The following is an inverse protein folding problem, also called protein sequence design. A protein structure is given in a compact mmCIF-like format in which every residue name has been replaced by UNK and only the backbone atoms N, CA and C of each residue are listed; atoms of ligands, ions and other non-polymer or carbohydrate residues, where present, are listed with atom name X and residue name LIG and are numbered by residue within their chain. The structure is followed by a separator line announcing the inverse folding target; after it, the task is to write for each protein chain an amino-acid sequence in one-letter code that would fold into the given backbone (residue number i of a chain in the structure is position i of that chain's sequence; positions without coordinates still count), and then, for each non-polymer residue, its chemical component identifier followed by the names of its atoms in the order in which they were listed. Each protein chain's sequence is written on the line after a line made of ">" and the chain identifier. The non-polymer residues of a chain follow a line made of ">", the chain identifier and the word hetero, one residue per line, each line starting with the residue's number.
data_IF_884349586937
#
_entry.id   IF_884349586937
#
_cell.length_a   1.000
_cell.length_b   1.000
_cell.length_c   1.000
_cell.angle_alpha   90.00
_cell.angle_beta   90.00
_cell.angle_gamma   90.00
#
_symmetry.space_group_name_H-M   'P 1'
#
loop_
_entity.id
_entity.type
_entity.pdbx_description
1 polymer ?
#
# COMPACT_ATOMS: atom_id res chain seq x y z
N UNK A 1 11.89 12.94 -0.91
CA UNK A 1 11.62 11.27 -1.62
C UNK A 1 9.83 11.04 -1.38
N UNK A 2 9.86 9.70 -1.99
CA UNK A 2 8.19 9.68 -2.05
C UNK A 2 8.00 8.82 -0.73
N UNK A 3 6.59 8.89 -0.23
CA UNK A 3 6.34 8.28 0.78
C UNK A 3 4.49 8.13 1.02
N UNK A 4 4.64 7.30 1.36
CA UNK A 4 3.00 7.49 1.59
C UNK A 4 2.68 8.00 3.27
N UNK A 5 1.30 8.43 3.40
CA UNK A 5 1.03 8.88 4.46
C UNK A 5 -0.69 8.03 5.19
N UNK A 6 0.00 8.03 6.30
CA UNK A 6 -0.69 6.76 7.82
C UNK A 6 -0.69 7.64 8.83
N UNK A 7 -2.07 7.59 8.88
CA UNK A 7 -2.94 8.59 10.64
C UNK A 7 -3.38 7.12 10.90
N UNK A 8 -3.45 7.18 12.17
CA UNK A 8 -4.83 6.46 13.37
C UNK A 8 -4.54 7.25 14.64
N UNK A 9 -5.01 8.64 14.95
CA UNK A 9 -5.22 8.80 16.13
C UNK A 9 -5.59 7.80 17.36
N UNK A 10 -6.53 6.98 17.24
CA UNK A 10 -6.67 6.05 18.24
C UNK A 10 -5.85 5.19 18.98
N UNK A 11 -4.78 4.67 17.73
CA UNK A 11 -4.17 4.09 17.89
C UNK A 11 -2.77 4.09 18.45
N UNK A 12 -2.10 4.90 17.46
CA UNK A 12 -0.93 5.84 17.46
C UNK A 12 -0.75 7.24 18.22
N UNK A 13 -1.85 7.31 18.61
CA UNK A 13 -2.17 9.03 18.44
C UNK A 13 -1.91 10.04 17.55
N UNK A 14 -2.20 11.37 17.97
CA UNK A 14 -2.64 12.44 17.05
C UNK A 14 -0.97 12.82 16.07
N UNK A 15 -0.38 11.51 15.36
CA UNK A 15 0.47 11.56 14.27
C UNK A 15 0.54 11.14 12.85
N UNK A 16 0.58 12.07 12.29
CA UNK A 16 0.84 11.58 10.44
C UNK A 16 2.73 11.16 10.13
N UNK A 17 2.26 10.30 10.14
CA UNK A 17 2.94 9.20 9.78
C UNK A 17 3.64 8.96 8.09
N UNK A 18 4.65 9.52 7.45
CA UNK A 18 5.06 9.33 6.25
C UNK A 18 6.49 8.86 5.91
N UNK A 19 6.06 7.71 5.70
CA UNK A 19 6.71 6.23 5.09
C UNK A 19 6.98 5.74 3.76
N UNK A 20 8.43 5.97 3.59
CA UNK A 20 9.09 6.06 2.44
C UNK A 20 8.82 4.11 1.71
N UNK A 21 9.27 3.08 2.98
CA UNK A 21 9.62 1.76 3.08
C UNK A 21 9.48 1.17 4.05
N UNK A 22 9.58 -0.13 4.27
CA UNK A 22 9.69 -0.99 5.59
C UNK A 22 10.90 -1.37 6.54
N UNK A 23 11.59 -0.58 6.22
CA UNK A 23 12.64 -0.60 6.68
C UNK A 23 12.83 0.08 8.56
N UNK A 24 13.62 -0.49 9.37
CA UNK A 24 13.27 -0.14 10.77
C UNK A 24 14.32 0.59 10.88
N UNK A 25 13.51 1.90 11.82
CA UNK A 25 14.52 3.24 11.86
C UNK A 25 15.57 2.77 12.87
N UNK A 26 16.87 3.38 12.91
CA UNK A 26 17.89 3.14 14.02
C UNK A 26 17.96 4.26 14.66
N UNK A 27 17.96 5.57 13.47
CA UNK A 27 17.42 7.27 14.35
C UNK A 27 16.63 8.10 14.02
N UNK A 28 16.69 9.61 14.85
CA UNK A 28 15.71 10.13 14.74
C UNK A 28 16.10 11.29 14.90
N UNK A 29 15.92 12.47 14.09
CA UNK A 29 16.09 14.09 14.34
C UNK A 29 14.64 14.75 14.78
N UNK A 30 14.68 15.57 15.80
CA UNK A 30 13.50 16.15 15.79
C UNK A 30 13.60 17.72 15.76
N UNK A 31 12.12 18.17 15.01
CA UNK A 31 12.18 19.60 15.12
C UNK A 31 10.86 19.80 15.11
N UNK A 32 10.66 20.61 16.21
CA UNK A 32 9.51 20.53 16.70
C UNK A 32 8.29 19.80 17.19
N UNK A 33 7.55 19.92 16.40
CA UNK A 33 6.35 18.63 16.22
C UNK A 33 6.84 17.96 14.46
N UNK A 34 7.54 18.28 14.03
CA UNK A 34 8.32 17.48 12.68
C UNK A 34 9.64 16.43 13.21
N UNK A 35 9.68 15.10 12.96
CA UNK A 35 10.99 14.42 13.46
C UNK A 35 10.81 13.80 12.00
N UNK A 36 11.86 13.74 11.43
CA UNK A 36 12.71 13.33 10.96
C UNK A 36 13.30 11.63 10.91
N UNK A 37 12.86 10.88 10.46
CA UNK A 37 13.34 9.11 10.58
C UNK A 37 14.43 8.92 10.10
N UNK A 38 15.66 7.97 10.33
CA UNK A 38 16.63 7.50 9.78
C UNK A 38 17.12 6.05 9.26
N UNK A 39 17.39 5.67 9.32
CA UNK A 39 18.19 4.02 9.01
C UNK A 39 19.55 4.38 8.38
N UNK A 40 20.69 3.79 9.37
CA UNK A 40 22.00 4.31 8.90
C UNK A 40 22.05 5.67 8.25
N UNK A 41 21.87 6.41 8.35
CA UNK A 41 22.32 7.68 8.19
C UNK A 41 21.12 8.09 6.60
N UNK A 42 20.53 7.64 6.66
CA UNK A 42 19.60 7.57 5.45
C UNK A 42 18.09 7.78 5.62
N UNK A 43 17.62 8.87 5.11
CA UNK A 43 16.06 9.38 5.58
C UNK A 43 14.87 8.90 4.74
N UNK A 44 14.12 8.07 5.47
CA UNK A 44 13.23 6.86 5.55
C UNK A 44 11.86 7.08 5.79
N UNK A 45 11.61 8.70 6.35
CA UNK A 45 10.41 9.23 6.75
C UNK A 45 10.50 10.17 7.43
N UNK A 46 9.06 10.77 7.75
CA UNK A 46 8.74 11.74 8.54
C UNK A 46 7.37 11.51 9.87
N UNK A 47 7.38 11.68 11.00
CA UNK A 47 6.57 12.12 11.96
C UNK A 47 6.35 13.66 12.08
N UNK A 48 4.96 13.28 11.73
CA UNK A 48 4.42 14.96 12.37
C UNK A 48 3.32 15.37 13.30
N UNK A 49 3.48 15.38 13.70
CA UNK A 49 2.80 15.35 15.75
C UNK A 49 1.74 15.93 16.05
N UNK A 50 0.95 16.39 16.16
CA UNK A 50 -0.34 17.62 16.77
C UNK A 50 -1.11 17.76 15.31
N UNK A 51 -0.87 17.25 14.24
CA UNK A 51 -1.74 17.24 12.67
C UNK A 51 -2.80 17.54 12.98
N UNK A 52 -3.75 16.91 13.52
CA UNK A 52 -5.40 17.41 13.88
C UNK A 52 -5.81 18.73 14.12
N UNK A 53 -4.72 19.36 14.92
CA UNK A 53 -5.06 21.03 15.24
C UNK A 53 -4.78 22.25 13.82
N UNK A 54 -4.99 21.42 13.11
CA UNK A 54 -4.52 22.30 11.29
C UNK A 54 -5.24 21.24 10.73
N UNK A 55 -5.71 20.26 10.14
CA UNK A 55 -6.02 19.44 9.33
C UNK A 55 -6.77 18.05 10.62
N UNK A 56 -8.28 18.12 10.05
CA UNK A 56 -9.67 17.46 11.08
C UNK A 56 -10.13 16.33 9.86
N UNK A 57 -9.21 16.02 8.68
CA UNK A 57 -10.13 15.05 7.70
C UNK A 57 -8.86 14.28 7.19
N UNK A 58 -8.01 13.63 8.38
CA UNK A 58 -7.62 12.88 7.90
C UNK A 58 -8.25 11.62 8.37
N UNK A 59 -8.62 10.58 7.13
CA UNK A 59 -9.00 9.27 7.31
C UNK A 59 -7.76 8.23 8.53
N UNK A 60 -7.96 7.53 9.21
CA UNK A 60 -7.76 6.33 9.87
C UNK A 60 -7.01 5.61 8.82
N UNK A 61 -5.76 4.99 8.98
CA UNK A 61 -5.52 3.81 7.57
C UNK A 61 -4.38 5.28 6.48
N UNK A 62 -4.29 4.38 5.36
CA UNK A 62 -3.74 5.36 4.40
C UNK A 62 -4.38 6.41 4.03
N UNK A 63 -3.96 7.29 3.64
CA UNK A 63 -3.98 8.75 2.86
C UNK A 63 -3.60 8.60 1.73
N UNK A 64 -4.51 8.26 0.65
CA UNK A 64 -3.80 7.88 -0.73
C UNK A 64 -4.17 9.41 -1.34
N UNK A 65 -5.06 9.98 -1.07
CA UNK A 65 -5.03 11.58 -2.00
C UNK A 65 -4.89 12.22 -1.17
N UNK A 66 -4.42 12.85 0.00
CA UNK A 66 -3.76 13.89 0.47
C UNK A 66 -4.53 15.27 -0.26
N UNK A 67 -5.40 16.25 0.57
CA UNK A 67 -5.01 17.21 -0.12
C UNK A 67 -3.72 18.16 -0.41
N UNK A 68 -4.03 19.02 -1.68
CA UNK A 68 -2.61 19.84 -1.86
C UNK A 68 -1.94 20.67 -0.81
N UNK A 69 -2.99 21.06 0.46
CA UNK A 69 -2.59 21.90 1.37
C UNK A 69 -2.24 21.31 2.22
N UNK A 70 -2.75 20.11 2.33
CA UNK A 70 -1.66 19.01 3.83
C UNK A 70 -0.30 19.15 2.97
N UNK A 71 -0.46 18.52 1.89
CA UNK A 71 0.80 18.05 0.79
C UNK A 71 2.22 19.34 1.27
N UNK A 72 1.67 20.89 1.09
CA UNK A 72 2.53 21.85 1.09
C UNK A 72 2.36 21.91 2.07
N UNK A 73 1.36 22.05 3.37
CA UNK A 73 2.06 22.54 4.52
C UNK A 73 3.59 21.65 5.04
N UNK A 74 2.85 20.50 4.84
CA UNK A 74 4.39 19.31 5.07
C UNK A 74 5.64 19.66 4.43
N UNK A 75 5.81 19.82 3.54
CA UNK A 75 6.79 20.64 2.65
C UNK A 75 7.52 21.73 3.08
N UNK A 76 6.41 22.46 3.56
CA UNK A 76 7.01 24.36 4.35
C UNK A 76 7.52 24.04 5.32
N UNK A 77 7.04 22.94 6.70
CA UNK A 77 7.82 22.40 7.48
C UNK A 77 9.44 21.93 7.12
N UNK A 78 9.07 21.00 6.01
CA UNK A 78 10.67 20.45 6.11
C UNK A 78 11.60 21.20 4.96
N UNK A 79 11.46 22.12 4.24
CA UNK A 79 12.00 23.04 3.90
C UNK A 79 12.40 24.27 4.77
N UNK A 80 11.63 24.36 5.88
CA UNK A 80 12.15 25.27 7.03
C UNK A 80 13.51 24.83 7.77
N UNK A 81 13.62 23.59 8.02
CA UNK A 81 14.61 22.51 8.18
C UNK A 81 15.97 21.82 7.44
N UNK A 82 15.66 22.77 6.20
CA UNK A 82 16.84 22.06 5.11
C UNK A 82 16.56 20.35 4.97
N UNK A 83 15.55 19.75 4.92
CA UNK A 83 15.10 18.92 4.75
C UNK A 83 14.98 18.51 3.27
N UNK A 84 14.91 16.83 2.73
CA UNK A 84 14.04 16.55 1.37
C UNK A 84 12.62 16.82 1.47
N UNK A 85 12.11 17.51 0.63
CA UNK A 85 10.78 17.68 0.47
C UNK A 85 10.22 16.05 0.29
N UNK A 86 8.54 16.06 0.17
CA UNK A 86 8.17 14.49 0.35
C UNK A 86 7.22 14.71 -1.40
N UNK A 87 7.46 13.79 -1.87
CA UNK A 87 5.72 13.32 -2.67
C UNK A 87 5.09 12.40 -2.62
N UNK A 88 3.61 12.37 -3.03
CA UNK A 88 2.90 11.37 -2.44
C UNK A 88 3.34 9.68 -3.30
N UNK A 89 3.53 8.69 -3.15
CA UNK A 89 3.44 7.36 -3.65
C UNK A 89 2.16 7.27 -3.89
N UNK A 90 1.65 7.35 -5.26
CA UNK A 90 0.43 7.07 -6.00
C UNK A 90 0.02 5.44 -5.91
N UNK A 91 -0.85 4.90 -5.18
CA UNK A 91 -1.47 3.69 -5.07
C UNK A 91 -1.58 2.91 -6.56
N UNK A 92 -0.95 1.76 -6.74
CA UNK A 92 -0.94 0.90 -8.03
C UNK A 92 -1.68 0.06 -7.77
N UNK A 93 -2.84 -0.48 -7.69
CA UNK A 93 -3.58 -1.12 -7.94
C UNK A 93 -4.44 -1.30 -9.55
N UNK A 94 -3.70 -2.92 -9.95
CA UNK A 94 -4.64 -3.01 -11.18
C UNK A 94 -5.53 -4.29 -11.57
N UNK A 95 -6.31 -4.26 -12.78
CA UNK A 95 -7.21 -5.11 -13.13
C UNK A 95 -6.82 -6.32 -13.44
N UNK A 96 -6.32 -7.62 -12.79
CA UNK A 96 -5.65 -8.73 -13.26
C UNK A 96 -6.58 -9.99 -13.93
N UNK A 97 -6.27 -10.33 -14.57
CA UNK A 97 -6.70 -11.47 -15.77
C UNK A 97 -5.72 -12.63 -14.60
N UNK A 98 -6.73 -13.81 -13.81
CA UNK A 98 -5.99 -15.14 -13.81
C UNK A 98 -5.82 -15.89 -15.05
N UNK A 99 -4.67 -16.20 -15.66
CA UNK A 99 -4.64 -16.67 -16.67
C UNK A 99 -4.68 -18.60 -16.17
N UNK A 100 -3.55 -18.67 -15.40
CA UNK A 100 -2.87 -19.88 -14.73
C UNK A 100 -3.38 -20.04 -13.48
N UNK A 101 -4.37 -20.96 -12.93
CA UNK A 101 -3.89 -21.66 -11.19
C UNK A 101 -3.77 -22.87 -10.83
N UNK A 102 -2.44 -22.93 -10.00
CA UNK A 102 -2.10 -24.59 -10.33
C UNK A 102 -1.49 -24.58 -8.45
N UNK A 103 -2.58 -25.71 -7.95
CA UNK A 103 -2.45 -26.17 -6.51
C UNK A 103 -0.93 -25.90 -6.14
N UNK A 104 -0.24 -25.76 -5.00
CA UNK A 104 0.73 -26.09 -4.71
C UNK A 104 0.96 -27.08 -4.08
N UNK A 105 1.55 -28.40 -3.96
CA UNK A 105 1.45 -29.23 -3.38
C UNK A 105 1.67 -29.25 -1.85
N UNK A 106 0.79 -29.98 -0.85
CA UNK A 106 1.39 -29.46 0.54
C UNK A 106 0.87 -28.89 1.35
N UNK A 107 0.25 -27.86 0.74
CA UNK A 107 -0.10 -26.28 0.87
C UNK A 107 -1.28 -26.06 0.76
N UNK A 108 -2.07 -24.91 1.13
CA UNK A 108 -3.50 -23.86 0.97
C UNK A 108 -2.88 -23.13 -0.62
N UNK A 109 -1.97 -23.10 -0.92
CA UNK A 109 -1.45 -21.92 -1.67
C UNK A 109 -1.87 -22.57 -2.84
N UNK A 110 -1.79 -21.25 -3.98
CA UNK A 110 -1.45 -20.92 -5.58
C UNK A 110 -0.85 -20.47 -6.38
N UNK A 111 -0.35 -21.39 -7.09
CA UNK A 111 0.85 -20.54 -8.12
C UNK A 111 -0.02 -20.14 -9.15
N UNK A 112 -0.35 -18.73 -8.97
CA UNK A 112 -1.27 -18.33 -10.21
C UNK A 112 -0.37 -17.55 -11.17
N UNK A 113 -0.46 -17.30 -12.48
CA UNK A 113 -0.12 -16.11 -13.76
C UNK A 113 -1.28 -15.24 -13.73
N UNK A 114 -0.85 -14.25 -13.69
CA UNK A 114 -1.94 -12.87 -13.99
C UNK A 114 -1.70 -12.11 -14.93
N UNK A 115 -2.26 -11.85 -15.85
CA UNK A 115 -2.28 -10.86 -16.72
C UNK A 115 -2.59 -9.25 -16.45
N UNK A 116 -1.89 -8.44 -16.35
CA UNK A 116 -2.28 -7.01 -16.00
C UNK A 116 -2.12 -6.46 -17.03
N UNK A 117 -2.43 -6.90 -18.58
CA UNK A 117 -2.18 -6.14 -19.47
C UNK A 117 -0.58 -6.20 -20.46
N UNK A 118 0.03 -5.44 -19.50
CA UNK A 118 1.47 -4.92 -19.96
C UNK A 118 2.43 -6.09 -19.88
N UNK A 119 2.16 -7.05 -18.55
CA UNK A 119 2.95 -7.95 -18.45
C UNK A 119 1.93 -9.34 -17.59
N UNK A 120 2.76 -10.60 -17.55
CA UNK A 120 2.12 -12.00 -16.48
C UNK A 120 3.23 -11.46 -15.49
N UNK A 121 2.17 -11.55 -14.98
CA UNK A 121 3.26 -12.05 -12.93
C UNK A 121 2.55 -13.17 -12.41
N UNK A 122 3.82 -13.83 -11.57
CA UNK A 122 3.76 -14.54 -10.78
C UNK A 122 3.43 -14.46 -10.01
N UNK A 123 2.47 -14.81 -9.37
CA UNK A 123 1.97 -14.57 -7.32
C UNK A 123 1.32 -15.92 -6.96
N UNK A 124 1.91 -15.68 -5.77
CA UNK A 124 1.52 -17.09 -4.72
C UNK A 124 0.35 -16.21 -3.76
N UNK A 125 -0.83 -17.08 -3.99
CA UNK A 125 -1.95 -16.52 -3.29
C UNK A 125 -3.09 -18.14 -2.56
N UNK A 126 -3.16 -17.58 -1.42
CA UNK A 126 -3.84 -18.36 -0.18
C UNK A 126 -5.18 -18.12 -0.12
N UNK A 127 -6.08 -17.34 -0.96
CA UNK A 127 -7.54 -17.27 -1.12
C UNK A 127 -7.74 -18.72 -2.21
N UNK A 128 -9.28 -19.37 -1.05
CA UNK A 128 -9.67 -20.61 -1.60
C UNK A 128 -10.51 -19.96 -2.57
N UNK A 129 -10.75 -19.11 -3.23
CA UNK A 129 -11.86 -18.65 -4.42
C UNK A 129 -11.05 -18.27 -5.44
N UNK A 130 -9.75 -18.10 -5.75
CA UNK A 130 -8.53 -17.84 -6.32
C UNK A 130 -9.03 -18.92 -8.02
N UNK A 131 -8.96 -18.15 -9.13
CA UNK A 131 -9.86 -19.54 -10.35
C UNK A 131 -9.34 -18.96 -11.52
N UNK A 132 -8.54 -19.45 -12.38
CA UNK A 132 -8.56 -19.32 -13.99
C UNK A 132 -10.00 -18.80 -14.36
N UNK A 133 -9.38 -18.09 -15.32
CA UNK A 133 -10.62 -16.64 -15.66
C UNK A 133 -10.99 -16.01 -15.04
N UNK A 134 -10.77 -15.56 -13.52
CA UNK A 134 -11.20 -14.07 -12.31
C UNK A 134 -10.81 -13.06 -12.94
N UNK A 135 -11.61 -12.10 -12.74
CA UNK A 135 -10.64 -11.03 -12.38
C UNK A 135 -10.50 -10.78 -11.23
N UNK A 136 -9.26 -10.14 -10.84
CA UNK A 136 -9.21 -9.72 -9.40
C UNK A 136 -8.51 -8.39 -9.75
N UNK A 137 -8.17 -7.61 -8.30
CA UNK A 137 -7.53 -6.97 -7.90
C UNK A 137 -6.17 -7.10 -7.69
N UNK A 138 -4.88 -6.40 -8.27
CA UNK A 138 -3.74 -7.21 -7.91
C UNK A 138 -3.26 -5.56 -7.52
N UNK A 139 -2.46 -6.10 -5.89
CA UNK A 139 -1.24 -4.93 -5.81
C UNK A 139 0.12 -5.34 -6.16
N UNK A 140 0.26 -3.98 -7.05
CA UNK A 140 1.28 -4.17 -7.85
C UNK A 140 2.53 -3.58 -6.62
N UNK A 141 4.01 -4.01 -7.01
CA UNK A 141 5.00 -4.29 -6.53
C UNK A 141 5.20 -2.63 -6.13
N UNK A 142 5.99 -2.20 -4.17
CA UNK A 142 5.85 -0.86 -4.53
C UNK A 142 4.66 0.15 -3.57
N UNK A 143 3.72 -0.92 -3.95
CA UNK A 143 2.15 -0.23 -3.63
C UNK A 143 2.18 -0.18 -2.45
N UNK A 144 1.64 0.51 -1.27
CA UNK A 144 1.01 0.46 0.10
C UNK A 144 0.21 0.12 0.22
N UNK A 145 -0.75 -1.09 1.10
CA UNK A 145 -1.67 -1.10 1.58
C UNK A 145 -2.10 -0.33 2.85
N UNK A 146 -3.32 -0.49 2.99
CA UNK A 146 -4.17 -0.04 4.05
C UNK A 146 -3.90 -0.25 5.39
N UNK A 147 -3.10 -1.47 5.79
CA UNK A 147 -2.42 -1.31 7.39
C UNK A 147 -0.79 -0.56 7.65
N UNK A 148 -0.48 -0.25 5.95
CA UNK A 148 0.97 0.42 6.08
C UNK A 148 2.21 0.09 5.68
N UNK A 149 1.92 -1.62 5.13
CA UNK A 149 2.93 -2.26 4.57
C UNK A 149 2.65 -2.04 3.53
N UNK A 150 4.42 -2.79 2.79
CA UNK A 150 4.81 -2.14 1.45
C UNK A 150 4.58 -3.89 0.76
N UNK A 151 4.14 -3.48 -1.00
CA UNK A 151 3.89 -4.79 -1.48
C UNK A 151 5.14 -4.99 -1.91
N UNK A 152 5.85 -6.08 -1.20
CA UNK A 152 7.37 -6.31 -1.97
C UNK A 152 7.53 -7.57 -3.17
N UNK A 153 8.31 -7.70 -3.48
CA UNK A 153 8.97 -9.12 -3.98
C UNK A 153 8.93 -9.69 -3.06
N UNK A 154 8.43 -10.81 -3.16
CA UNK A 154 8.31 -11.96 -1.58
C UNK A 154 8.72 -13.49 -2.43
N UNK A 155 8.85 -14.28 -1.40
CA UNK A 155 8.99 -15.73 -1.72
C UNK A 155 7.93 -16.70 -0.64
N UNK A 156 7.51 -17.33 -1.24
CA UNK A 156 6.63 -18.50 -0.06
C UNK A 156 7.03 -20.20 -1.10
N UNK A 157 7.24 -21.01 -0.20
CA UNK A 157 7.23 -22.61 -0.31
C UNK A 157 8.00 -22.48 -1.64
N UNK A 158 9.50 -21.38 -1.69
CA UNK A 158 10.18 -21.72 -2.77
C UNK A 158 9.71 -20.92 -4.30
N UNK A 159 8.42 -20.32 -4.29
CA UNK A 159 7.48 -19.88 -5.38
C UNK A 159 7.90 -18.20 -5.37
N UNK A 160 8.40 -17.68 -6.43
CA UNK A 160 8.74 -15.97 -6.01
C UNK A 160 7.46 -15.43 -6.45
N UNK A 161 6.68 -14.60 -5.49
CA UNK A 161 5.41 -13.71 -6.07
C UNK A 161 6.04 -11.90 -6.44
N UNK A 162 5.24 -11.46 -7.33
CA UNK A 162 5.60 -10.18 -7.70
C UNK A 162 4.19 -9.36 -7.93
N UNK A 163 3.47 -9.16 -6.69
CA UNK A 163 2.44 -8.78 -6.27
C UNK A 163 1.85 -9.60 -5.52
N UNK A 164 0.57 -8.90 -5.13
CA UNK A 164 -0.58 -9.14 -4.28
C UNK A 164 -1.94 -9.44 -4.54
N UNK A 165 -2.82 -10.67 -4.48
CA UNK A 165 -4.09 -10.45 -5.08
C UNK A 165 -4.97 -9.99 -3.90
N UNK A 166 -5.80 -8.77 -3.71
CA UNK A 166 -6.37 -8.09 -3.03
C UNK A 166 -8.04 -9.15 -2.50
N UNK A 167 -8.16 -9.24 -1.48
CA UNK A 167 -9.65 -9.20 -1.07
C UNK A 167 -9.86 -7.63 -1.04
N UNK A 168 -11.32 -7.70 -0.51
CA UNK A 168 -12.06 -6.42 0.13
C UNK A 168 -11.30 -5.69 1.14
N UNK A 169 -11.36 -6.62 1.82
CA UNK A 169 -10.93 -5.90 3.33
C UNK A 169 -9.67 -5.42 3.59
N UNK A 170 -8.19 -5.88 2.16
CA UNK A 170 -7.26 -5.58 2.06
C UNK A 170 -7.16 -3.93 1.35
N UNK A 171 -8.44 -3.72 0.55
CA UNK A 171 -8.78 -2.33 -0.33
C UNK A 171 -9.24 -1.37 0.47
N UNK A 172 -9.66 -1.87 1.92
CA UNK A 172 -10.38 -1.06 2.58
C UNK A 172 -11.88 -0.81 2.17
N UNK A 173 -12.76 -1.87 1.61
CA UNK A 173 -13.64 -2.10 1.15
C UNK A 173 -15.02 -2.61 2.10
N UNK A 174 -15.78 -1.80 2.26
CA UNK A 174 -17.06 -2.57 3.55
C UNK A 174 -17.40 -3.59 2.56
N UNK A 175 -17.38 -4.42 3.71
CA UNK A 175 -17.80 -5.95 3.77
C UNK A 175 -17.98 -6.73 4.53
N UNK A 176 -19.00 -7.63 4.23
CA UNK A 176 -19.35 -9.18 5.61
C UNK A 176 -18.63 -10.15 5.13
N UNK A 177 -17.95 -9.94 4.13
CA UNK A 177 -16.82 -11.14 3.48
C UNK A 177 -15.76 -11.29 4.59
N UNK A 178 -15.40 -12.48 5.19
CA UNK A 178 -14.83 -12.79 6.48
C UNK A 178 -13.26 -12.43 5.28
N UNK A 179 -13.20 -13.70 4.46
CA UNK A 179 -12.08 -14.22 3.81
C UNK A 179 -12.45 -14.02 1.82
N UNK A 180 -11.54 -13.59 1.04
CA UNK A 180 -11.39 -14.50 -0.10
C UNK A 180 -11.37 -13.53 -0.90
N UNK A 181 -10.19 -13.11 -2.09
CA UNK A 181 -10.16 -11.94 -3.42
C UNK A 181 -11.73 -11.34 -3.51
N UNK A 182 -11.32 -10.46 -3.62
CA UNK A 182 -12.59 -9.28 -4.69
C UNK A 182 -12.20 -9.75 -6.05
N UNK A 183 -13.62 -10.62 -6.34
CA UNK A 183 -13.55 -10.94 -7.52
C UNK A 183 -14.37 -9.78 -8.66
N UNK A 184 -13.86 -9.27 -9.42
CA UNK A 184 -14.51 -8.23 -10.60
C UNK A 184 -15.36 -8.76 -11.21
N UNK A 185 -16.24 -7.76 -11.54
CA UNK A 185 -17.53 -8.38 -12.59
C UNK A 185 -16.56 -7.97 -13.98
N UNK A 186 -16.58 -9.05 -15.20
CA UNK A 186 -15.70 -8.76 -15.94
C UNK A 186 -16.30 -7.68 -17.40
N UNK A 187 -17.90 -7.31 -16.89
CA UNK A 187 -18.35 -6.19 -17.55
C UNK A 187 -18.59 -4.27 -17.70
N UNK A 188 -17.68 -4.52 -15.80
CA UNK A 188 -17.67 -3.48 -15.23
C UNK A 188 -15.94 -3.03 -15.40
N UNK A 189 -15.31 -3.73 -15.49
CA UNK A 189 -13.65 -4.01 -15.67
C UNK A 189 -12.90 -4.60 -16.88
N UNK A 190 -11.88 -3.57 -17.36
CA UNK A 190 -11.06 -4.13 -18.47
C UNK A 190 -9.54 -4.55 -17.78
N UNK A 191 -8.96 -5.87 -18.48
CA UNK A 191 -7.36 -5.95 -17.58
C UNK A 191 -6.78 -5.10 -17.81
N UNK A 192 -5.91 -4.60 -17.11
CA UNK A 192 -4.82 -3.72 -16.74
C UNK A 192 -5.38 -2.44 -16.30
N UNK A 193 -6.84 -2.14 -16.22
CA UNK A 193 -6.90 -0.80 -15.79
C UNK A 193 -6.42 -0.57 -14.43
N UNK A 194 -6.45 0.57 -14.11
CA UNK A 194 -6.34 0.92 -12.94
C UNK A 194 -7.69 1.08 -11.99
N UNK A 195 -7.01 0.11 -10.20
CA UNK A 195 -8.31 0.00 -9.99
C UNK A 195 -8.05 0.94 -9.22
N UNK A 196 -9.19 2.08 -9.00
CA UNK A 196 -9.30 2.76 -7.88
C UNK A 196 -9.97 2.76 -6.34
N UNK A 197 -8.89 3.23 -5.02
CA UNK A 197 -9.40 2.79 -3.97
C UNK A 197 -9.62 4.13 -3.08
N UNK A 198 -10.56 4.24 -2.22
CA UNK A 198 -10.87 5.41 -1.64
C UNK A 198 -10.35 5.95 -0.42
#
# INVERSE_FOLDING_TARGET
>A
MKVALFYNKENVGDVLIMKSNDEIATSFKKFNDLVAIYKNDELIGYNLFNISSKFNDLKNGINYHPSIELVNYINSLIKENNLEEIEIIEPNFRVGLVEECIDIEGTHLHLCKVNVKEEVLQIVCGAKNVEKGKLVVVAMIGTIMNDGSFINKGELKGYESFGMLCSKRELNIPTEEVRGLYLLDPNEYNVGDLFMVN
#
